data_IF_082646188467
#
_entry.id   IF_082646188467
#
_cell.length_a   1.000
_cell.length_b   1.000
_cell.length_c   1.000
_cell.angle_alpha   90.00
_cell.angle_beta   90.00
_cell.angle_gamma   90.00
#
_symmetry.space_group_name_H-M   'P 1'
#
loop_
_entity.id
_entity.type
_entity.pdbx_description
1 polymer ?
#
# COMPACT_ATOMS: atom_id res chain seq x y z
N UNK A 1 -4.69 -15.59 0.75
CA UNK A 1 -4.22 -14.36 -0.09
C UNK A 1 -5.36 -13.24 0.18
N UNK A 2 -5.05 -12.18 0.62
CA UNK A 2 -5.63 -11.04 1.34
C UNK A 2 -6.03 -10.29 -0.01
N UNK A 3 -7.60 -9.86 -0.04
CA UNK A 3 -8.23 -9.56 -1.25
C UNK A 3 -7.77 -7.89 -0.93
N UNK A 4 -7.60 -7.17 -2.06
CA UNK A 4 -6.90 -5.65 -2.30
C UNK A 4 -8.08 -5.11 -2.71
N UNK A 5 -8.19 -3.92 -1.91
CA UNK A 5 -9.61 -2.58 -2.90
C UNK A 5 -8.60 -1.57 -2.88
N UNK A 6 -9.07 -0.95 -3.78
CA UNK A 6 -8.28 0.06 -4.70
C UNK A 6 -8.67 1.49 -4.44
N UNK A 7 -9.03 2.23 -2.99
CA UNK A 7 -9.48 3.42 -3.26
C UNK A 7 -9.40 4.17 -4.40
N UNK A 8 -10.41 5.31 -4.68
CA UNK A 8 -10.02 6.34 -5.63
C UNK A 8 -8.86 6.93 -5.89
N UNK A 9 -8.70 7.44 -4.17
CA UNK A 9 -7.06 8.33 -4.21
C UNK A 9 -5.96 7.21 -4.27
N UNK A 10 -6.38 5.96 -3.86
CA UNK A 10 -5.28 5.09 -4.13
C UNK A 10 -4.68 5.30 -5.98
N UNK A 11 -6.14 5.12 -6.88
CA UNK A 11 -6.20 4.93 -8.22
C UNK A 11 -5.47 6.28 -9.00
N UNK A 12 -5.82 7.17 -8.23
CA UNK A 12 -5.13 8.73 -8.55
C UNK A 12 -3.73 9.12 -8.46
N UNK A 13 -3.37 8.39 -7.10
CA UNK A 13 -2.00 8.52 -6.88
C UNK A 13 -0.94 7.58 -7.71
N UNK A 14 -1.79 6.56 -8.13
CA UNK A 14 -0.79 5.45 -9.04
C UNK A 14 -0.74 6.17 -10.17
N UNK A 15 -1.75 6.15 -11.00
CA UNK A 15 -1.52 6.87 -12.19
C UNK A 15 -0.65 8.09 -11.98
N UNK A 16 -0.70 8.82 -11.18
CA UNK A 16 0.22 10.28 -11.13
C UNK A 16 1.73 9.83 -10.87
N UNK A 17 1.85 8.72 -9.96
CA UNK A 17 3.18 8.35 -9.44
C UNK A 17 3.97 7.35 -10.76
N UNK A 18 3.47 6.84 -11.56
CA UNK A 18 3.36 5.69 -12.85
C UNK A 18 3.66 6.68 -14.07
N UNK A 19 3.34 7.38 -13.74
CA UNK A 19 3.21 8.19 -14.72
C UNK A 19 4.69 8.16 -15.76
N UNK A 20 4.86 7.78 -17.06
CA UNK A 20 6.22 7.53 -17.90
C UNK A 20 6.87 7.00 -17.52
N UNK A 21 6.95 6.25 -16.33
CA UNK A 21 7.55 5.46 -15.22
C UNK A 21 7.14 3.93 -15.49
N UNK A 22 7.45 2.88 -16.02
CA UNK A 22 6.84 1.78 -16.28
C UNK A 22 7.89 0.85 -15.78
N UNK A 23 8.99 1.24 -15.43
CA UNK A 23 9.42 0.31 -13.92
C UNK A 23 8.79 0.59 -12.70
N UNK A 24 8.69 1.84 -12.29
CA UNK A 24 7.92 2.33 -11.23
C UNK A 24 6.43 1.21 -11.01
N UNK A 25 6.03 1.36 -12.11
CA UNK A 25 4.64 0.58 -11.90
C UNK A 25 4.55 -0.49 -12.12
N UNK A 26 6.08 -1.33 -12.60
CA UNK A 26 6.03 -2.91 -12.42
C UNK A 26 6.36 -3.24 -10.95
N UNK A 27 7.21 -2.24 -10.16
CA UNK A 27 7.54 -1.99 -9.09
C UNK A 27 6.60 -2.31 -7.67
N UNK A 28 5.36 -1.09 -8.42
CA UNK A 28 4.55 -1.21 -7.51
C UNK A 28 3.67 -2.47 -7.50
N UNK A 29 3.23 -2.83 -8.52
CA UNK A 29 2.57 -3.88 -9.00
C UNK A 29 3.02 -5.65 -8.03
N UNK A 30 3.96 -5.54 -8.38
CA UNK A 30 5.04 -6.58 -7.44
C UNK A 30 4.82 -6.58 -6.27
N UNK A 31 4.87 -5.24 -5.65
CA UNK A 31 4.83 -4.91 -3.92
C UNK A 31 3.50 -5.49 -3.64
N UNK A 32 2.28 -5.09 -4.63
CA UNK A 32 1.28 -5.41 -3.91
C UNK A 32 0.64 -6.81 -4.05
N UNK A 33 1.34 -7.63 -4.75
CA UNK A 33 1.36 -9.01 -4.71
C UNK A 33 1.63 -9.88 -3.24
N UNK A 34 2.71 -8.78 -3.23
CA UNK A 34 3.98 -10.06 -2.11
C UNK A 34 2.45 -9.37 -0.76
N UNK A 35 2.32 -8.36 -0.72
CA UNK A 35 1.50 -7.36 0.20
C UNK A 35 0.23 -8.39 0.47
N UNK A 36 -0.40 -8.51 -0.81
CA UNK A 36 -1.90 -9.36 -0.77
C UNK A 36 -1.20 -10.87 0.02
N UNK A 37 0.09 -11.51 -0.12
CA UNK A 37 -0.23 -12.46 0.03
C UNK A 37 0.78 -12.73 1.46
N UNK A 38 1.46 -11.76 1.56
CA UNK A 38 1.44 -11.71 3.43
C UNK A 38 2.15 -10.56 3.40
N UNK A 39 1.53 -9.54 4.19
CA UNK A 39 1.36 -8.08 4.54
C UNK A 39 2.59 -8.01 5.13
N UNK A 40 2.82 -8.39 6.39
CA UNK A 40 3.65 -8.77 7.03
C UNK A 40 5.14 -9.04 6.67
N UNK A 41 5.76 -9.87 5.49
CA UNK A 41 7.17 -10.10 4.22
C UNK A 41 7.66 -9.29 4.74
N UNK A 42 9.04 -8.93 5.70
CA UNK A 42 10.10 -8.41 6.07
C UNK A 42 11.11 -7.44 4.89
N UNK A 43 10.85 -7.84 3.46
CA UNK A 43 11.19 -6.75 2.48
C UNK A 43 10.09 -5.64 2.27
N UNK A 44 8.80 -5.54 2.86
CA UNK A 44 8.19 -4.85 3.16
C UNK A 44 8.27 -3.84 4.06
N UNK A 45 8.50 -3.93 5.08
CA UNK A 45 8.68 -3.05 6.49
C UNK A 45 7.71 -2.58 6.94
N UNK A 46 6.85 -3.10 6.90
CA UNK A 46 5.42 -3.25 6.99
C UNK A 46 5.36 -2.55 7.94
N UNK A 47 4.73 -1.35 8.24
CA UNK A 47 4.38 -0.17 9.97
C UNK A 47 3.38 0.37 10.02
N UNK A 48 2.63 0.28 11.49
CA UNK A 48 2.03 1.49 12.08
C UNK A 48 2.14 2.78 11.79
N UNK A 49 1.53 3.90 11.38
CA UNK A 49 1.31 5.16 11.06
C UNK A 49 0.80 5.31 12.20
N UNK A 50 1.78 6.91 12.98
CA UNK A 50 0.93 7.76 13.80
C UNK A 50 0.37 9.24 13.40
N UNK A 51 -0.16 10.03 14.70
CA UNK A 51 -0.47 11.34 14.54
C UNK A 51 -2.04 11.26 13.60
N UNK A 52 -1.44 12.21 12.29
CA UNK A 52 -3.11 12.36 12.02
C UNK A 52 -3.31 11.41 11.06
N UNK A 53 -2.08 10.19 9.83
CA UNK A 53 -1.95 8.57 10.23
C UNK A 53 -2.65 8.20 10.75
N UNK A 54 -3.10 7.93 12.09
CA UNK A 54 -2.98 6.23 13.08
C UNK A 54 -4.27 5.53 12.41
N UNK A 55 -4.49 4.70 12.45
CA UNK A 55 -4.86 3.79 11.74
C UNK A 55 -4.63 3.05 10.39
N UNK A 56 -3.78 3.71 9.89
CA UNK A 56 -3.27 3.16 8.87
C UNK A 56 -1.75 3.35 8.68
N UNK A 57 -1.26 2.16 7.53
CA UNK A 57 -0.15 1.42 7.35
C UNK A 57 0.72 2.08 6.36
N UNK A 58 1.96 1.18 6.62
CA UNK A 58 2.31 1.77 5.18
C UNK A 58 3.55 0.74 4.49
N UNK A 59 4.04 0.43 3.55
CA UNK A 59 4.82 -0.37 3.45
C UNK A 59 5.67 -0.12 2.13
N UNK A 60 7.16 -0.26 1.96
CA UNK A 60 7.98 -0.03 1.54
C UNK A 60 7.93 -0.15 0.11
N UNK A 61 8.08 0.08 -1.01
CA UNK A 61 8.03 -0.07 -2.44
C UNK A 61 9.91 0.05 -2.94
N UNK A 62 10.24 1.49 -2.46
CA UNK A 62 11.59 1.94 -2.70
C UNK A 62 11.82 3.00 -1.97
N UNK A 63 13.02 3.48 -1.59
CA UNK A 63 13.71 4.32 -0.87
C UNK A 63 12.96 5.34 -0.76
N UNK A 64 11.86 6.28 -2.02
CA UNK A 64 11.04 7.26 -2.25
C UNK A 64 9.78 7.13 -2.76
N UNK A 65 8.99 5.82 -2.35
CA UNK A 65 7.95 5.37 -2.38
C UNK A 65 7.24 4.32 -1.68
N UNK A 66 6.51 4.96 -1.09
CA UNK A 66 5.53 3.98 -0.17
C UNK A 66 3.96 3.72 -0.25
N UNK A 67 3.05 3.03 0.09
CA UNK A 67 2.08 2.21 -0.06
C UNK A 67 1.43 2.56 0.90
N UNK A 68 0.74 3.67 1.19
CA UNK A 68 -0.01 3.47 2.45
C UNK A 68 -1.58 2.51 2.78
N UNK A 69 -1.93 2.03 3.38
CA UNK A 69 -3.29 1.24 3.39
C UNK A 69 -4.06 0.75 4.72
N UNK A 70 -5.43 0.64 5.04
CA UNK A 70 -5.60 0.28 6.09
C UNK A 70 -6.18 -1.68 5.83
N UNK A 71 -6.31 -2.10 7.15
CA UNK A 71 -6.84 -3.35 7.33
C UNK A 71 -8.65 -3.17 7.83
N UNK A 72 -9.27 -3.95 7.22
CA UNK A 72 -10.68 -3.66 7.57
C UNK A 72 -11.21 -5.26 7.55
N UNK A 73 -12.13 -5.74 8.29
CA UNK A 73 -12.66 -6.95 8.34
C UNK A 73 -13.44 -7.08 6.86
N UNK A 74 -13.36 -8.64 6.23
CA UNK A 74 -13.88 -8.58 4.87
C UNK A 74 -15.15 -9.36 5.46
N UNK A 75 -16.20 -8.49 4.33
CA UNK A 75 -17.76 -9.05 5.04
C UNK A 75 -18.29 -10.77 5.05
N UNK A 76 -17.06 -11.33 3.76
CA UNK A 76 -17.23 -12.51 3.65
C UNK A 76 -16.98 -13.52 4.60
N UNK A 77 -15.89 -13.13 5.44
CA UNK A 77 -15.30 -13.47 6.90
C UNK A 77 -13.79 -14.01 6.39
N UNK A 78 -13.10 -14.47 6.86
CA UNK A 78 -11.64 -15.04 7.01
C UNK A 78 -10.17 -13.67 7.20
N UNK A 79 -9.63 -13.66 6.65
CA UNK A 79 -8.38 -12.53 6.63
C UNK A 79 -8.86 -11.31 6.04
N UNK A 80 -8.64 -10.36 6.97
CA UNK A 80 -8.75 -8.91 7.02
C UNK A 80 -8.77 -8.34 5.21
N UNK A 81 -9.72 -7.42 4.52
CA UNK A 81 -9.21 -6.89 3.33
C UNK A 81 -8.30 -5.54 3.65
N UNK A 82 -7.38 -5.88 2.79
CA UNK A 82 -6.50 -4.94 2.77
C UNK A 82 -6.86 -3.57 1.40
N UNK A 83 -7.24 -2.55 2.17
CA UNK A 83 -7.92 -1.28 1.51
C UNK A 83 -6.62 -0.10 0.65
N UNK A 84 -6.13 -0.01 -0.33
CA UNK A 84 -4.89 0.78 -0.46
C UNK A 84 -5.71 2.44 -0.31
N UNK A 85 -4.83 3.16 0.26
CA UNK A 85 -5.05 4.65 0.62
C UNK A 85 -4.67 5.47 -0.64
N UNK A 86 -2.87 5.13 -0.43
CA UNK A 86 -2.19 6.07 -1.12
C UNK A 86 -0.94 5.82 -1.74
N UNK A 87 -0.50 6.58 -2.05
CA UNK A 87 1.06 6.34 -2.39
C UNK A 87 1.91 7.74 -2.25
N UNK A 88 3.19 7.84 -1.35
CA UNK A 88 3.52 9.43 -0.92
C UNK A 88 4.98 8.74 -0.57
N UNK A 89 5.71 9.49 -0.66
CA UNK A 89 7.28 9.82 -0.55
C UNK A 89 7.46 9.99 1.16
N UNK A 90 8.88 9.41 1.70
CA UNK A 90 9.11 9.00 2.17
C UNK A 90 8.86 10.24 3.46
N UNK A 91 8.85 12.00 2.82
CA UNK A 91 8.47 12.81 3.81
C UNK A 91 6.92 12.90 4.10
N UNK A 92 6.21 12.35 2.61
CA UNK A 92 4.96 12.24 2.77
C UNK A 92 3.67 12.07 4.11
N UNK A 93 5.04 10.70 4.09
CA UNK A 93 4.10 9.61 4.97
C UNK A 93 4.82 9.59 6.53
N UNK A 94 6.00 9.65 6.61
CA UNK A 94 6.50 10.34 8.11
C UNK A 94 6.64 11.38 8.55
#
# INVERSE_FOLDING_TARGET
MRRLVWDASFRRAFKQRTRRQPSLQELILDVLKTLAENPFEPSLKTHKLHGQLEGLWACWVEYDCRIVFAFEPDPAGGDDLIVLADIGSHSEVY
#
